data_IF_659972310378
#
_entry.id   IF_659972310378
#
_cell.length_a   1.000
_cell.length_b   1.000
_cell.length_c   1.000
_cell.angle_alpha   90.00
_cell.angle_beta   90.00
_cell.angle_gamma   90.00
#
_symmetry.space_group_name_H-M   'P 1'
#
loop_
_entity.id
_entity.type
_entity.pdbx_description
1 polymer ?
#
# COMPACT_ATOMS: atom_id res chain seq x y z
N UNK A 1 17.09 5.80 -22.71
CA UNK A 1 15.06 5.46 -22.40
C UNK A 1 15.66 5.18 -20.47
N UNK A 2 15.06 6.27 -20.10
CA UNK A 2 14.54 6.37 -18.94
C UNK A 2 13.36 5.48 -18.72
N UNK A 3 13.56 4.59 -17.92
CA UNK A 3 12.00 3.79 -17.07
C UNK A 3 11.37 4.75 -16.43
N UNK A 4 10.44 6.05 -17.00
CA UNK A 4 9.87 6.30 -16.22
C UNK A 4 7.71 5.47 -16.47
N UNK A 5 8.16 4.75 -15.96
CA UNK A 5 6.91 4.36 -15.02
C UNK A 5 6.49 4.90 -14.25
N UNK A 6 5.83 5.92 -14.00
CA UNK A 6 5.47 6.26 -12.87
C UNK A 6 4.65 4.89 -12.15
N UNK A 7 5.49 4.55 -11.40
CA UNK A 7 4.63 3.30 -10.43
C UNK A 7 4.09 4.44 -9.19
N UNK A 8 2.95 5.11 -10.17
CA UNK A 8 1.64 5.74 -8.83
C UNK A 8 2.05 4.19 -6.94
N UNK A 9 2.62 4.66 -6.31
CA UNK A 9 2.90 4.10 -5.26
C UNK A 9 1.52 4.06 -4.33
N UNK A 10 1.13 4.97 -4.77
CA UNK A 10 -0.51 4.45 -4.50
C UNK A 10 -1.52 3.70 -4.87
N UNK A 11 -1.81 3.10 -4.05
CA UNK A 11 -2.78 1.71 -3.90
C UNK A 11 -3.02 0.97 -2.83
N UNK A 12 -3.81 -0.20 -2.87
CA UNK A 12 -3.78 -1.16 -1.87
C UNK A 12 -3.19 -2.22 -1.88
N UNK A 13 -2.47 -3.19 -1.38
CA UNK A 13 -1.68 -4.16 -1.61
C UNK A 13 -1.88 -5.34 -0.42
N UNK A 14 -1.64 -6.63 -0.92
CA UNK A 14 -2.25 -7.44 0.79
C UNK A 14 -0.27 -8.47 0.49
N UNK A 15 -0.01 -8.46 1.43
CA UNK A 15 0.74 -9.11 1.78
C UNK A 15 0.97 -10.83 1.59
N UNK A 16 1.63 -11.81 1.89
CA UNK A 16 1.40 -13.46 1.76
C UNK A 16 0.86 -13.64 3.16
N UNK A 17 0.88 -12.80 4.03
CA UNK A 17 0.33 -13.44 5.50
C UNK A 17 -0.66 -12.40 5.32
N UNK A 18 -1.19 -12.50 4.18
CA UNK A 18 -2.84 -11.83 4.53
C UNK A 18 -2.91 -10.43 4.52
N UNK A 19 -1.91 -9.56 4.81
CA UNK A 19 -1.96 -8.31 5.71
C UNK A 19 -2.60 -7.32 4.80
N UNK A 20 -3.43 -5.97 4.57
CA UNK A 20 -4.13 -5.30 3.87
C UNK A 20 -3.17 -4.01 4.18
N UNK A 21 -2.50 -3.64 2.79
CA UNK A 21 -1.52 -2.45 3.19
C UNK A 21 -1.98 -1.38 1.99
N UNK A 22 -2.23 0.17 2.24
CA UNK A 22 -3.22 1.33 1.75
C UNK A 22 -1.86 2.00 1.88
N UNK A 23 -0.94 2.40 0.23
CA UNK A 23 -0.24 3.40 0.60
C UNK A 23 -1.13 4.86 -0.48
N UNK A 24 -0.50 5.42 0.58
CA UNK A 24 -1.20 6.90 -0.48
C UNK A 24 0.32 7.91 -0.37
N UNK A 25 0.76 8.67 -1.58
CA UNK A 25 1.49 9.67 -1.53
C UNK A 25 0.69 11.13 -1.43
N UNK A 26 1.12 11.90 -0.71
CA UNK A 26 0.62 12.99 -0.31
C UNK A 26 1.59 13.81 -1.80
N UNK A 27 0.75 15.39 -2.03
CA UNK A 27 1.14 16.32 -2.60
C UNK A 27 2.63 16.76 -3.08
N UNK A 28 3.00 16.53 -1.53
CA UNK A 28 4.16 17.26 -0.98
C UNK A 28 5.00 16.39 -1.15
N UNK A 29 5.16 14.55 -1.72
CA UNK A 29 6.09 13.32 -1.86
C UNK A 29 5.53 12.95 -0.87
N UNK A 30 5.22 13.22 0.40
CA UNK A 30 4.69 12.44 1.68
C UNK A 30 3.86 11.12 1.19
N UNK A 31 4.74 10.27 1.59
CA UNK A 31 4.33 8.76 1.94
C UNK A 31 3.54 8.09 2.98
N UNK A 32 2.39 7.91 2.98
CA UNK A 32 1.76 7.35 4.12
C UNK A 32 1.34 6.07 3.73
N UNK A 33 1.47 5.14 4.77
CA UNK A 33 1.18 3.48 4.76
C UNK A 33 0.65 3.71 5.98
N UNK A 34 -0.71 2.62 5.42
CA UNK A 34 -2.09 2.08 6.64
C UNK A 34 -1.97 0.89 6.23
N UNK A 35 -2.25 0.29 7.65
CA UNK A 35 -2.26 -1.65 7.29
C UNK A 35 -4.10 -1.43 7.98
N UNK A 36 -4.54 -2.31 7.44
CA UNK A 36 -5.71 -3.24 7.80
C UNK A 36 -6.05 -3.93 8.82
N UNK A 37 -6.01 -3.80 10.24
CA UNK A 37 -6.14 -4.76 11.38
C UNK A 37 -7.55 -4.36 11.40
N UNK A 38 -8.26 -5.37 11.68
CA UNK A 38 -9.51 -5.80 11.93
C UNK A 38 -10.63 -5.41 10.87
N UNK A 39 -10.72 -4.21 11.14
CA UNK A 39 -12.04 -3.42 10.69
C UNK A 39 -11.67 -2.04 10.37
N UNK A 40 -10.91 -1.48 10.82
CA UNK A 40 -9.72 -0.13 11.05
C UNK A 40 -8.49 -0.36 10.37
N UNK A 41 -8.25 0.87 9.54
CA UNK A 41 -6.93 0.94 8.97
C UNK A 41 -6.55 2.27 10.26
N UNK A 42 -4.94 1.59 10.58
CA UNK A 42 -4.05 1.79 11.53
C UNK A 42 -3.03 2.56 10.44
N UNK A 43 -2.74 3.71 11.18
CA UNK A 43 -1.19 3.89 10.02
C UNK A 43 -0.37 3.27 10.74
N UNK A 44 1.00 2.87 10.09
CA UNK A 44 1.79 2.44 10.22
C UNK A 44 2.88 2.92 10.43
N UNK A 45 3.61 2.93 11.63
CA UNK A 45 4.74 4.05 12.22
C UNK A 45 5.89 3.67 10.75
N UNK A 46 6.49 4.63 9.98
CA UNK A 46 6.90 4.59 8.45
C UNK A 46 8.28 4.65 9.36
N UNK A 47 9.11 3.78 9.51
CA UNK A 47 10.15 3.35 9.93
C UNK A 47 10.81 2.82 8.46
N UNK A 48 9.72 2.56 7.88
CA UNK A 48 10.09 1.90 6.50
C UNK A 48 11.07 2.80 5.61
N UNK A 49 11.83 3.49 5.79
CA UNK A 49 12.92 3.91 5.42
C UNK A 49 12.93 3.03 4.38
N UNK A 50 12.89 3.07 2.99
CA UNK A 50 12.72 1.93 2.00
C UNK A 50 11.59 1.44 2.13
N UNK A 51 10.33 1.51 1.50
CA UNK A 51 9.39 0.40 1.46
C UNK A 51 9.54 -0.31 0.26
N UNK A 52 9.97 -1.59 0.57
CA UNK A 52 10.97 -2.61 -0.12
C UNK A 52 9.25 -3.50 0.01
N UNK A 53 8.18 -3.40 -1.11
CA UNK A 53 6.95 -4.04 -1.00
C UNK A 53 8.35 -6.01 -1.13
N UNK A 54 7.69 -6.78 -0.29
CA UNK A 54 8.11 -8.24 -0.40
C UNK A 54 7.48 -8.36 -2.01
N UNK A 55 8.32 -9.00 -2.68
CA UNK A 55 8.19 -9.77 -4.43
C UNK A 55 7.26 -10.29 -4.25
N UNK A 56 6.85 -11.06 -2.90
CA UNK A 56 5.26 -11.77 -2.89
C UNK A 56 4.13 -10.93 -2.28
N UNK A 57 4.28 -9.62 -2.59
CA UNK A 57 3.50 -8.47 -1.97
C UNK A 57 2.51 -7.88 -3.46
N UNK A 58 1.22 -8.67 -3.76
CA UNK A 58 0.20 -8.39 -4.46
C UNK A 58 -0.28 -7.34 -4.56
N UNK A 59 -0.12 -6.38 -5.44
CA UNK A 59 -1.42 -5.05 -5.70
C UNK A 59 -2.80 -5.61 -5.91
N UNK A 60 -3.30 -5.26 -4.96
CA UNK A 60 -4.90 -5.48 -5.15
C UNK A 60 -5.78 -4.84 -6.37
N UNK A 61 -6.79 -5.46 -6.65
CA UNK A 61 -7.58 -4.99 -7.82
C UNK A 61 -9.18 -3.73 -7.24
N UNK A 62 -9.72 -3.19 -7.85
CA UNK A 62 -10.53 -2.10 -7.50
C UNK A 62 -11.99 -3.16 -6.80
N UNK A 63 -12.23 -4.29 -7.50
CA UNK A 63 -13.23 -5.26 -7.00
C UNK A 63 -12.78 -5.96 -5.71
N UNK A 64 -11.37 -6.07 -5.40
CA UNK A 64 -10.63 -6.75 -4.39
C UNK A 64 -10.90 -5.52 -2.85
N UNK A 65 -10.66 -4.19 -3.92
CA UNK A 65 -10.71 -3.29 -2.60
C UNK A 65 -12.11 -3.09 -2.11
N UNK A 66 -13.25 -2.93 -2.94
CA UNK A 66 -14.71 -2.49 -2.55
C UNK A 66 -14.77 -4.32 -1.57
N UNK A 67 -14.55 -5.28 -1.42
CA UNK A 67 -14.52 -5.61 -0.97
C UNK A 67 -13.82 -5.81 1.05
N UNK A 68 -12.99 -4.90 0.56
CA UNK A 68 -12.23 -4.49 2.30
C UNK A 68 -13.59 -4.02 3.21
N UNK A 69 -13.32 -3.89 4.42
CA UNK A 69 -13.95 -3.38 5.60
C UNK A 69 -13.22 -1.98 5.19
N UNK A 70 -14.92 -0.79 5.65
CA UNK A 70 -14.23 0.40 5.37
C UNK A 70 -13.48 1.39 6.54
#
# INVERSE_FOLDING_TARGET
MAYSGEVSPSGVYRTEQGRTLRIRVAEDGALSVQILEGDAWVAASVRMVGLRLAPTTRRLSAAEIAALPA
#
